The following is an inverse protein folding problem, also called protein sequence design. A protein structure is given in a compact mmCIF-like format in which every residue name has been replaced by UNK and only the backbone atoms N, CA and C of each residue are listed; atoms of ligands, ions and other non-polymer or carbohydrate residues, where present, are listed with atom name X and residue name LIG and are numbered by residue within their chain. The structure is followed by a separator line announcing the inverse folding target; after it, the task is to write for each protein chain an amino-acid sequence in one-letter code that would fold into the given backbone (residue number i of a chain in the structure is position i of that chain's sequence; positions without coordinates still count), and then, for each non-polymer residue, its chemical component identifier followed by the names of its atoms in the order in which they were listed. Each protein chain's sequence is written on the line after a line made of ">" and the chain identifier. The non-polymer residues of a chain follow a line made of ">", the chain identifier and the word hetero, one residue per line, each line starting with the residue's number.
data_IF_676624619021
#
_entry.id   IF_676624619021
#
_cell.length_a   1.000
_cell.length_b   1.000
_cell.length_c   1.000
_cell.angle_alpha   90.00
_cell.angle_beta   90.00
_cell.angle_gamma   90.00
#
_symmetry.space_group_name_H-M   'P 1'
#
loop_
_entity.id
_entity.type
_entity.pdbx_description
1 polymer ?
#
# COMPACT_ATOMS: atom_id res chain seq x y z
N UNK A 1 -12.69 -38.30 17.85
CA UNK A 1 -11.99 -37.09 17.61
C UNK A 1 -12.87 -35.90 17.40
N UNK A 2 -13.21 -35.18 18.32
CA UNK A 2 -13.78 -33.92 18.22
C UNK A 2 -12.62 -33.51 17.28
N UNK A 3 -13.64 -33.05 16.10
CA UNK A 3 -13.45 -32.47 15.03
C UNK A 3 -12.89 -31.13 15.85
N UNK A 4 -11.48 -30.04 15.30
CA UNK A 4 -11.87 -28.84 16.10
C UNK A 4 -12.25 -27.99 14.91
N UNK A 5 -13.16 -27.56 15.08
CA UNK A 5 -13.93 -26.64 14.16
C UNK A 5 -12.80 -25.74 13.44
N UNK A 6 -12.05 -25.82 12.04
CA UNK A 6 -11.28 -25.07 11.45
C UNK A 6 -12.00 -23.84 11.67
N UNK A 7 -10.67 -22.72 11.74
CA UNK A 7 -11.57 -21.44 12.26
C UNK A 7 -11.12 -20.80 10.87
N UNK A 8 -12.42 -19.73 10.79
CA UNK A 8 -12.39 -19.26 9.32
C UNK A 8 -11.53 -18.83 9.15
N UNK A 9 -11.23 -18.61 7.45
CA UNK A 9 -10.36 -18.25 6.80
C UNK A 9 -10.66 -17.84 5.39
N UNK A 10 -10.05 -16.68 5.02
CA UNK A 10 -9.75 -15.81 3.74
C UNK A 10 -9.16 -16.69 2.87
N UNK A 11 -9.45 -17.69 1.61
CA UNK A 11 -8.79 -18.13 1.00
C UNK A 11 -9.59 -18.58 -0.79
N UNK A 12 -8.85 -18.03 -1.80
CA UNK A 12 -9.21 -18.22 -3.17
C UNK A 12 -8.42 -19.47 -3.27
N UNK A 13 -9.44 -20.33 -3.27
CA UNK A 13 -8.89 -21.67 -3.59
C UNK A 13 -8.11 -22.39 -5.77
N UNK A 14 -7.65 -23.12 -6.00
CA UNK A 14 -6.92 -24.35 -5.02
C UNK A 14 -5.52 -23.71 -4.27
N UNK A 15 -4.92 -22.79 -5.02
CA UNK A 15 -3.44 -22.41 -4.75
C UNK A 15 -3.52 -21.13 -3.71
N UNK A 16 -4.57 -20.39 -3.43
CA UNK A 16 -4.56 -19.05 -2.85
C UNK A 16 -4.18 -19.29 -0.85
N UNK A 17 -3.17 -18.45 -0.45
CA UNK A 17 -3.21 -18.60 0.87
C UNK A 17 -3.89 -18.23 1.62
N UNK A 18 -4.17 -19.39 3.05
CA UNK A 18 -5.14 -19.32 3.54
C UNK A 18 -5.33 -18.25 4.49
N UNK A 19 -5.59 -17.41 4.71
CA UNK A 19 -5.57 -16.10 5.96
C UNK A 19 -6.75 -16.30 7.07
N UNK A 20 -6.42 -16.55 8.77
CA UNK A 20 -6.93 -17.05 9.58
C UNK A 20 -7.59 -15.47 9.61
N UNK A 21 -8.77 -15.49 9.66
CA UNK A 21 -10.13 -13.99 10.48
C UNK A 21 -9.71 -13.34 11.81
N UNK A 22 -8.57 -14.33 12.10
CA UNK A 22 -8.18 -13.88 13.49
C UNK A 22 -7.16 -12.99 13.18
N UNK A 23 -6.59 -12.53 11.86
CA UNK A 23 -5.81 -11.60 11.58
C UNK A 23 -6.79 -9.97 11.90
N UNK A 24 -7.83 -10.26 11.71
CA UNK A 24 -8.95 -8.94 12.23
C UNK A 24 -9.74 -8.87 13.55
N UNK A 25 -9.55 -9.66 14.30
CA UNK A 25 -10.12 -9.80 15.18
C UNK A 25 -8.62 -9.43 16.38
N UNK A 26 -7.59 -9.90 15.60
CA UNK A 26 -5.97 -8.94 16.82
C UNK A 26 -5.83 -7.60 16.31
N UNK A 27 -6.22 -7.10 15.29
CA UNK A 27 -6.30 -5.82 14.85
C UNK A 27 -7.49 -4.47 15.79
N UNK A 28 -8.88 -5.37 15.88
CA UNK A 28 -9.28 -5.00 16.71
C UNK A 28 -9.23 -4.71 17.75
N UNK A 29 -8.61 -5.89 18.43
CA UNK A 29 -8.62 -5.77 19.85
C UNK A 29 -7.30 -4.81 20.38
N UNK A 30 -6.13 -4.94 19.34
CA UNK A 30 -4.99 -3.49 19.31
C UNK A 30 -5.48 -2.24 19.21
N UNK A 31 -6.47 -2.00 18.77
CA UNK A 31 -7.10 -0.80 18.20
C UNK A 31 -7.23 -0.27 19.83
N UNK A 32 -8.37 -1.21 19.96
CA UNK A 32 -9.09 -0.63 21.44
C UNK A 32 -8.13 -0.30 22.77
N UNK A 33 -7.07 -1.33 22.89
CA UNK A 33 -6.26 -1.55 23.75
C UNK A 33 -5.44 0.50 23.37
N UNK A 34 -5.15 0.42 22.22
CA UNK A 34 -4.07 2.15 21.90
C UNK A 34 -5.19 3.12 22.49
N UNK A 35 -6.47 2.99 22.02
CA UNK A 35 -7.70 3.71 22.51
C UNK A 35 -7.91 4.17 23.86
N UNK A 36 -8.01 3.13 24.74
CA UNK A 36 -8.18 3.23 25.91
C UNK A 36 -6.93 3.28 26.64
N UNK A 37 -5.74 3.76 26.68
CA UNK A 37 -4.60 4.20 26.93
C UNK A 37 -4.27 5.59 26.42
N UNK A 38 -4.90 5.96 25.22
CA UNK A 38 -4.91 7.40 24.80
C UNK A 38 -5.65 8.19 25.50
N UNK A 39 -7.58 7.41 25.91
CA UNK A 39 -8.48 8.17 26.26
C UNK A 39 -8.00 8.56 27.96
N UNK A 40 -7.29 7.67 28.22
CA UNK A 40 -6.97 7.85 30.10
C UNK A 40 -5.99 8.59 29.91
N UNK A 41 -5.15 9.13 28.76
CA UNK A 41 -3.90 9.78 29.13
C UNK A 41 -4.58 11.30 29.03
N UNK A 42 -5.58 11.36 28.01
CA UNK A 42 -5.78 12.72 27.45
C UNK A 42 -6.92 13.46 28.72
N UNK A 43 -6.60 15.00 29.04
CA UNK A 43 -7.61 15.61 30.17
C UNK A 43 -8.89 15.71 29.48
N UNK A 44 -9.12 15.86 28.54
CA UNK A 44 -10.23 16.00 27.75
C UNK A 44 -11.65 14.76 27.56
N UNK A 45 -11.05 13.58 27.89
CA UNK A 45 -12.05 12.27 27.38
C UNK A 45 -11.54 11.63 28.71
N UNK A 46 -10.62 11.47 29.74
CA UNK A 46 -11.11 11.10 31.02
C UNK A 46 -11.80 11.30 31.35
N UNK A 47 -12.79 11.73 31.55
CA UNK A 47 -13.97 12.16 32.40
C UNK A 47 -15.27 11.50 31.57
N UNK A 48 -15.12 11.16 30.38
CA UNK A 48 -16.14 10.03 29.46
C UNK A 48 -16.62 9.16 29.99
N UNK A 49 -17.08 7.97 30.29
CA UNK A 49 -17.08 6.60 30.50
C UNK A 49 -16.95 5.76 29.34
N UNK A 50 -15.43 4.57 29.34
CA UNK A 50 -15.56 3.88 28.41
C UNK A 50 -16.36 3.43 27.71
N UNK A 51 -17.59 3.23 28.25
CA UNK A 51 -19.03 1.88 28.07
C UNK A 51 -19.55 3.08 26.80
N UNK A 52 -19.61 4.89 26.60
CA UNK A 52 -20.08 5.85 26.14
C UNK A 52 -19.19 5.63 24.38
N UNK A 53 -17.97 4.98 24.51
CA UNK A 53 -17.22 5.24 23.50
C UNK A 53 -17.47 4.18 22.55
N UNK A 54 -18.15 4.53 21.04
CA UNK A 54 -18.12 3.47 19.92
C UNK A 54 -17.06 3.98 18.72
N UNK A 55 -16.18 3.14 18.43
CA UNK A 55 -16.00 3.10 16.71
C UNK A 55 -16.89 3.38 15.69
N UNK A 56 -16.92 4.31 15.26
CA UNK A 56 -17.63 3.85 13.47
C UNK A 56 -16.93 3.79 12.43
N UNK A 57 -16.73 2.88 11.31
CA UNK A 57 -16.53 2.87 10.30
C UNK A 57 -17.75 2.46 8.92
N UNK A 58 -17.31 3.35 7.91
CA UNK A 58 -17.67 2.42 6.92
C UNK A 58 -16.96 2.50 6.27
N UNK A 59 -17.65 1.05 5.06
CA UNK A 59 -16.88 0.39 4.53
C UNK A 59 -16.97 1.12 3.18
N UNK A 60 -15.85 1.08 1.80
CA UNK A 60 -16.60 1.51 0.33
C UNK A 60 -17.79 1.05 -0.08
N UNK A 61 -17.95 2.28 -0.74
CA UNK A 61 -19.30 2.08 -1.76
C UNK A 61 -18.83 1.57 -3.04
N UNK A 62 -19.57 0.82 -3.73
CA UNK A 62 -19.32 0.66 -5.27
C UNK A 62 -19.79 1.96 -5.90
N UNK A 63 -18.62 1.90 -7.23
CA UNK A 63 -18.11 3.02 -8.03
C UNK A 63 -18.71 2.59 -9.14
N UNK A 64 -19.60 3.60 -10.40
CA UNK A 64 -19.87 3.67 -11.99
C UNK A 64 -18.33 3.96 -12.30
N UNK A 65 -18.99 3.65 -13.61
CA UNK A 65 -17.85 5.06 -14.77
C UNK A 65 -18.93 6.00 -15.06
N UNK A 66 -18.70 7.57 -14.44
CA UNK A 66 -19.31 8.40 -14.39
C UNK A 66 -20.66 8.34 -14.27
N UNK A 67 -21.44 8.46 -15.48
CA UNK A 67 -22.98 8.32 -15.41
C UNK A 67 -23.77 6.63 -15.56
N UNK A 68 -22.99 6.13 -16.01
CA UNK A 68 -23.13 5.00 -16.54
C UNK A 68 -22.87 3.43 -15.50
N UNK A 69 -23.58 2.49 -16.28
CA UNK A 69 -24.14 1.67 -15.21
C UNK A 69 -22.87 0.59 -15.11
N UNK A 70 -21.39 1.19 -15.78
CA UNK A 70 -20.21 0.09 -15.71
C UNK A 70 -19.74 -0.03 -14.27
N UNK A 71 -20.03 -0.82 -13.13
CA UNK A 71 -18.97 -1.31 -12.08
C UNK A 71 -17.57 -1.20 -12.56
N UNK A 72 -16.80 -0.02 -11.37
CA UNK A 72 -15.48 -0.91 -11.19
C UNK A 72 -15.24 -1.67 -10.39
N UNK A 73 -14.41 -2.59 -10.52
CA UNK A 73 -14.27 -4.19 -9.98
C UNK A 73 -13.68 -3.43 -8.11
N UNK A 74 -14.76 -3.94 -7.50
CA UNK A 74 -14.74 -3.02 -5.66
C UNK A 74 -13.64 -3.68 -5.10
N UNK A 75 -12.96 -2.58 -4.61
CA UNK A 75 -11.70 -2.82 -3.36
C UNK A 75 -11.94 -2.21 -2.10
N UNK A 76 -12.18 -2.60 -1.04
CA UNK A 76 -12.39 -2.28 -0.09
C UNK A 76 -11.69 -1.02 0.73
N UNK A 77 -12.11 -0.20 1.48
CA UNK A 77 -11.08 0.86 1.92
C UNK A 77 -10.36 -0.04 2.89
N UNK A 78 -9.08 0.44 3.09
CA UNK A 78 -7.99 -0.04 3.56
C UNK A 78 -8.16 -0.01 5.14
N UNK A 79 -8.91 1.32 6.20
CA UNK A 79 -9.28 1.08 7.31
C UNK A 79 -9.78 -0.01 7.46
N UNK A 80 -11.44 0.58 6.80
CA UNK A 80 -12.45 -0.50 7.24
C UNK A 80 -11.44 -2.12 7.08
N UNK A 81 -11.54 -2.47 5.77
CA UNK A 81 -10.54 -3.60 5.71
C UNK A 81 -9.74 -4.26 6.45
N UNK A 82 -8.70 -3.17 7.49
CA UNK A 82 -8.15 -3.90 8.20
C UNK A 82 -8.68 -4.36 9.95
N UNK A 83 -9.71 -3.18 10.22
CA UNK A 83 -10.58 -3.47 11.37
C UNK A 83 -11.61 -4.98 10.95
N UNK A 84 -12.50 -5.57 9.80
CA UNK A 84 -13.06 -6.33 9.91
C UNK A 84 -12.46 -7.06 8.65
N UNK A 85 -11.82 -7.15 7.48
CA UNK A 85 -11.55 -7.98 6.27
C UNK A 85 -12.85 -8.01 5.35
N UNK A 86 -13.80 -7.72 5.64
CA UNK A 86 -15.12 -8.27 4.69
C UNK A 86 -14.76 -7.82 3.37
N UNK A 87 -15.11 -8.42 1.86
CA UNK A 87 -15.18 -7.88 0.74
C UNK A 87 -16.12 -7.02 0.49
N UNK A 88 -17.32 -7.18 1.07
CA UNK A 88 -18.47 -6.33 1.16
C UNK A 88 -18.65 -4.67 0.61
N UNK A 89 -19.30 -4.65 -0.39
CA UNK A 89 -19.53 -2.56 -0.18
C UNK A 89 -20.49 -2.15 0.55
N UNK A 90 -20.59 -0.77 1.04
CA UNK A 90 -21.94 0.06 1.92
C UNK A 90 -22.21 -0.93 3.44
N UNK A 91 -21.06 -1.69 3.68
CA UNK A 91 -21.39 -2.31 4.88
C UNK A 91 -21.07 -1.29 6.23
N UNK A 92 -21.50 -1.37 7.31
CA UNK A 92 -20.24 -0.79 8.78
C UNK A 92 -19.93 -1.45 9.53
N UNK A 93 -19.25 -1.01 10.72
CA UNK A 93 -18.14 -1.73 11.13
C UNK A 93 -18.15 -0.38 12.62
N UNK A 94 -18.91 -1.25 13.94
CA UNK A 94 -18.84 -0.99 15.34
C UNK A 94 -18.11 -1.38 15.99
N UNK A 95 -17.19 -0.65 17.42
CA UNK A 95 -16.36 -1.43 18.18
C UNK A 95 -16.61 -0.42 19.48
N UNK A 96 -16.96 -1.11 20.61
CA UNK A 96 -17.56 -0.60 21.86
C UNK A 96 -16.16 -0.33 22.39
N UNK A 97 -15.62 0.60 22.73
CA UNK A 97 -14.29 0.87 23.51
C UNK A 97 -14.34 0.31 25.19
N UNK A 98 -15.65 0.01 25.88
CA UNK A 98 -15.17 -0.36 27.05
C UNK A 98 -15.32 -2.26 26.78
N UNK A 99 -16.21 -2.92 26.34
CA UNK A 99 -16.37 -4.08 25.82
C UNK A 99 -15.38 -5.11 24.93
N UNK A 100 -14.91 -4.25 24.12
CA UNK A 100 -14.45 -4.71 22.58
C UNK A 100 -15.03 -5.61 21.94
N UNK A 101 -16.68 -5.22 22.16
CA UNK A 101 -17.42 -6.27 21.49
C UNK A 101 -17.76 -5.48 19.61
N UNK A 102 -17.77 -6.23 18.95
CA UNK A 102 -17.74 -5.73 17.52
C UNK A 102 -18.83 -5.79 16.71
N UNK A 103 -19.41 -5.02 16.22
CA UNK A 103 -20.56 -5.34 15.17
C UNK A 103 -20.71 -4.92 14.02
N UNK A 104 -21.01 -5.53 12.86
CA UNK A 104 -21.39 -5.36 11.76
C UNK A 104 -22.43 -4.88 11.09
N UNK A 105 -23.01 -3.51 10.18
CA UNK A 105 -24.06 -3.54 9.64
C UNK A 105 -24.03 -3.79 8.69
N UNK A 106 -25.48 -4.53 8.12
CA UNK A 106 -25.54 -4.60 6.74
C UNK A 106 -26.29 -4.40 6.06
N UNK A 107 -26.53 -3.69 4.59
CA UNK A 107 -27.40 -3.28 3.91
C UNK A 107 -28.60 -4.64 4.05
N UNK A 108 -30.00 -4.17 3.84
CA UNK A 108 -31.28 -4.89 3.92
C UNK A 108 -31.06 -5.04 2.00
N UNK A 109 -31.19 -5.96 1.54
CA UNK A 109 -30.91 -6.02 0.30
C UNK A 109 -32.36 -6.99 -0.52
N UNK A 110 -33.04 -6.68 -1.77
CA UNK A 110 -34.26 -6.82 -2.04
C UNK A 110 -34.09 -8.29 -2.42
N UNK A 111 -35.02 -9.05 -2.58
CA UNK A 111 -35.23 -10.74 -3.13
C UNK A 111 -34.54 -10.72 -4.18
N UNK A 112 -34.39 -9.87 -5.57
CA UNK A 112 -34.39 -9.62 -6.98
C UNK A 112 -32.72 -9.54 -6.44
N UNK A 113 -32.13 -9.19 -5.28
CA UNK A 113 -30.33 -9.10 -5.23
C UNK A 113 -29.73 -10.67 -5.40
N UNK A 114 -30.22 -12.05 -4.85
CA UNK A 114 -30.28 -12.95 -5.56
C UNK A 114 -29.86 -13.89 -6.68
N UNK A 115 -30.64 -13.08 -7.29
CA UNK A 115 -31.03 -12.95 -8.57
C UNK A 115 -29.89 -12.90 -9.59
N UNK A 116 -29.47 -11.62 -9.38
CA UNK A 116 -28.35 -10.76 -10.05
C UNK A 116 -26.89 -11.07 -9.41
N UNK A 117 -26.72 -11.12 -8.27
CA UNK A 117 -25.51 -10.84 -6.80
C UNK A 117 -25.10 -11.92 -6.25
N UNK A 118 -26.18 -12.83 -6.54
CA UNK A 118 -25.71 -14.08 -5.85
C UNK A 118 -26.46 -14.53 -4.46
N UNK A 119 -26.13 -15.47 -3.34
CA UNK A 119 -26.61 -15.89 -2.51
C UNK A 119 -26.73 -14.74 -1.15
N UNK A 120 -27.42 -14.18 -0.45
CA UNK A 120 -26.88 -13.16 1.03
C UNK A 120 -26.68 -14.33 2.29
N UNK A 121 -25.57 -14.45 2.55
CA UNK A 121 -25.12 -15.11 3.85
C UNK A 121 -26.56 -13.92 4.51
N UNK A 122 -26.69 -15.40 5.31
CA UNK A 122 -27.85 -14.96 6.66
C UNK A 122 -27.03 -13.94 7.59
N UNK A 123 -27.21 -13.07 8.70
CA UNK A 123 -26.87 -12.37 9.92
C UNK A 123 -25.56 -13.38 11.03
N UNK A 124 -26.25 -15.16 10.96
CA UNK A 124 -25.41 -15.43 11.68
C UNK A 124 -24.22 -15.98 10.74
N UNK A 125 -24.58 -16.36 9.45
CA UNK A 125 -22.95 -17.27 8.59
C UNK A 125 -22.14 -16.09 8.39
N UNK A 126 -22.36 -14.39 8.55
CA UNK A 126 -21.45 -13.50 8.82
C UNK A 126 -20.89 -13.37 9.86
N UNK A 127 -21.78 -13.93 11.22
CA UNK A 127 -21.25 -13.26 12.31
C UNK A 127 -19.84 -14.26 12.67
N UNK A 128 -20.37 -16.14 12.30
CA UNK A 128 -19.07 -16.54 12.41
C UNK A 128 -18.21 -17.02 11.42
N UNK A 129 -18.19 -16.78 10.19
CA UNK A 129 -17.36 -15.91 8.64
C UNK A 129 -16.46 -14.89 9.50
N UNK A 130 -17.03 -14.05 9.49
CA UNK A 130 -16.26 -12.74 10.05
C UNK A 130 -15.79 -12.17 11.59
N UNK A 131 -16.09 -13.32 12.29
CA UNK A 131 -15.62 -13.90 13.84
C UNK A 131 -16.02 -12.32 14.66
N UNK A 132 -17.48 -11.89 14.27
CA UNK A 132 -17.87 -10.89 14.95
C UNK A 132 -18.70 -11.14 15.97
N UNK A 133 -18.75 -9.72 16.91
CA UNK A 133 -20.15 -10.21 17.79
C UNK A 133 -21.31 -10.59 17.78
N UNK A 134 -21.91 -9.44 16.77
CA UNK A 134 -23.26 -8.83 16.20
C UNK A 134 -22.84 -8.65 14.93
N UNK A 135 -24.46 -8.76 14.07
CA UNK A 135 -24.60 -8.38 12.96
C UNK A 135 -26.07 -7.81 13.01
N UNK A 136 -26.57 -6.35 12.79
CA UNK A 136 -27.35 -5.70 12.38
C UNK A 136 -27.65 -5.27 11.07
N UNK A 137 -28.74 -4.81 10.75
CA UNK A 137 -28.97 -3.94 8.80
C UNK A 137 -28.33 -2.42 9.46
N UNK A 138 -28.13 -1.85 8.25
CA UNK A 138 -27.64 -1.00 8.62
C UNK A 138 -28.83 0.10 8.76
N UNK A 139 -29.88 0.50 8.20
CA UNK A 139 -31.09 1.09 9.17
C UNK A 139 -31.47 0.78 10.54
N UNK A 140 -30.22 -0.30 11.22
CA UNK A 140 -30.82 -0.27 12.54
C UNK A 140 -29.68 0.56 13.51
N UNK A 141 -28.27 1.01 12.72
CA UNK A 141 -27.14 1.61 13.50
C UNK A 141 -27.35 2.64 14.58
N UNK A 142 -29.08 3.94 14.15
CA UNK A 142 -28.80 4.93 14.79
C UNK A 142 -29.42 4.48 16.32
N UNK A 143 -30.71 3.26 16.13
CA UNK A 143 -30.94 2.30 17.27
C UNK A 143 -29.86 1.65 18.17
N UNK A 144 -29.01 1.17 17.75
CA UNK A 144 -27.69 0.20 18.34
C UNK A 144 -27.03 1.19 18.98
N UNK A 145 -26.57 2.38 18.47
CA UNK A 145 -25.60 3.05 18.79
C UNK A 145 -26.39 3.76 20.19
N UNK A 146 -27.39 3.93 19.98
CA UNK A 146 -28.16 5.43 21.09
C UNK A 146 -27.51 5.29 22.37
N UNK A 147 -27.13 6.80 22.64
CA UNK A 147 -26.12 7.33 23.26
C UNK A 147 -24.78 7.23 23.20
N UNK A 148 -24.33 6.72 22.64
CA UNK A 148 -22.91 6.74 22.85
C UNK A 148 -22.25 8.20 21.94
N UNK A 149 -21.22 8.38 22.20
CA UNK A 149 -20.19 8.95 21.83
C UNK A 149 -19.22 8.53 20.42
N UNK A 150 -19.33 8.80 19.08
CA UNK A 150 -18.77 8.09 18.09
C UNK A 150 -17.58 8.78 17.61
N UNK A 151 -16.27 7.60 17.44
CA UNK A 151 -15.45 8.10 17.24
C UNK A 151 -15.47 7.88 15.86
N UNK A 152 -15.12 8.58 14.74
CA UNK A 152 -15.19 8.66 13.10
C UNK A 152 -13.31 8.57 13.05
N UNK A 153 -13.41 8.41 11.46
CA UNK A 153 -11.74 8.35 10.73
C UNK A 153 -12.06 9.24 9.87
N UNK A 154 -11.56 10.57 10.41
CA UNK A 154 -11.49 11.55 9.93
C UNK A 154 -9.65 12.13 9.76
N UNK A 155 -9.14 12.07 9.05
CA UNK A 155 -7.64 12.56 9.14
C UNK A 155 -6.90 12.42 7.58
N UNK A 156 -6.07 13.68 7.91
CA UNK A 156 -5.01 13.72 6.35
C UNK A 156 -4.12 12.42 6.00
N UNK A 157 -3.89 11.44 5.00
CA UNK A 157 -3.39 10.82 4.61
C UNK A 157 -2.60 11.69 3.84
N UNK A 158 -1.40 11.80 4.27
CA UNK A 158 -0.01 12.52 3.75
C UNK A 158 0.94 12.85 2.57
N UNK A 159 0.46 11.27 1.83
CA UNK A 159 0.95 11.41 0.66
C UNK A 159 0.10 11.52 -0.26
N UNK A 160 -1.08 11.50 0.05
CA UNK A 160 -2.54 12.17 -1.28
C UNK A 160 -2.92 13.95 -0.82
N UNK A 161 -2.71 13.95 0.16
CA UNK A 161 -3.05 15.43 0.91
C UNK A 161 -4.67 15.33 1.30
N UNK A 162 -5.46 14.10 0.47
CA UNK A 162 -6.75 13.65 1.00
C UNK A 162 -7.22 13.37 2.45
N UNK A 163 -8.49 13.64 2.06
CA UNK A 163 -8.55 13.83 3.81
C UNK A 163 -9.56 12.23 3.75
N UNK A 164 -9.60 11.33 4.56
CA UNK A 164 -10.67 10.20 5.15
C UNK A 164 -11.80 10.61 5.16
N UNK A 165 -13.43 10.35 4.59
CA UNK A 165 -14.67 9.94 4.74
C UNK A 165 -14.74 9.63 5.96
N UNK A 166 -14.81 10.42 6.89
CA UNK A 166 -16.10 9.88 8.24
C UNK A 166 -17.16 8.91 7.78
N UNK A 167 -17.41 8.17 8.50
CA UNK A 167 -18.98 6.96 8.38
C UNK A 167 -19.88 8.27 8.94
N UNK A 168 -20.91 7.61 7.82
CA UNK A 168 -22.34 8.99 7.65
C UNK A 168 -23.64 8.32 7.64
N UNK A 169 -24.20 8.34 8.63
CA UNK A 169 -25.83 7.57 7.93
C UNK A 169 -26.68 8.49 8.76
N UNK A 170 -28.19 7.92 8.48
CA UNK A 170 -29.25 8.78 9.02
C UNK A 170 -29.61 8.76 10.09
N UNK A 171 -30.16 9.99 10.64
CA UNK A 171 -29.73 10.23 12.00
C UNK A 171 -28.83 10.43 13.05
N UNK A 172 -27.49 10.36 12.33
CA UNK A 172 -25.69 10.67 12.78
C UNK A 172 -25.75 11.98 13.61
N UNK A 173 -26.57 12.58 13.34
CA UNK A 173 -26.39 14.42 13.57
C UNK A 173 -27.16 14.58 15.15
N UNK A 174 -27.74 13.44 15.74
CA UNK A 174 -28.57 13.15 17.17
C UNK A 174 -27.54 12.73 18.26
N UNK A 175 -25.73 12.30 17.42
CA UNK A 175 -24.59 11.87 18.06
C UNK A 175 -23.73 13.30 18.63
N UNK A 176 -23.03 12.07 19.25
CA UNK A 176 -22.12 13.28 19.93
C UNK A 176 -21.17 12.78 18.71
N UNK A 177 -19.76 13.75 18.16
CA UNK A 177 -18.67 13.02 17.62
C UNK A 177 -17.77 13.04 17.65
N UNK A 178 -16.65 12.59 17.63
CA UNK A 178 -15.48 12.84 17.50
C UNK A 178 -14.43 12.54 16.38
N UNK A 179 -13.52 13.50 15.83
CA UNK A 179 -13.06 13.51 14.73
C UNK A 179 -11.35 13.18 14.69
N UNK A 180 -10.83 13.10 15.80
CA UNK A 180 -9.66 13.67 16.36
C UNK A 180 -8.35 12.46 17.03
N UNK A 181 -9.21 11.44 17.66
CA UNK A 181 -8.41 10.62 18.16
C UNK A 181 -8.49 9.56 17.54
N UNK A 182 -9.77 8.64 16.73
CA UNK A 182 -8.68 7.40 15.94
C UNK A 182 -8.16 7.50 14.89
N UNK A 183 -8.33 8.65 14.26
CA UNK A 183 -7.17 8.46 12.69
C UNK A 183 -6.53 8.40 13.28
N UNK A 184 -5.05 9.33 14.20
CA UNK A 184 -3.50 9.15 14.23
C UNK A 184 -3.30 7.63 15.08
N UNK A 185 -4.48 6.78 15.98
CA UNK A 185 -4.29 5.96 16.80
C UNK A 185 -4.24 4.69 15.58
N UNK A 186 -5.33 4.92 15.10
CA UNK A 186 -5.66 3.65 14.12
C UNK A 186 -4.54 3.58 13.17
N UNK A 187 -3.90 4.78 12.24
CA UNK A 187 -2.64 4.65 11.87
C UNK A 187 -1.82 4.49 12.37
N UNK A 188 -1.67 4.33 13.34
CA UNK A 188 0.19 3.99 14.32
C UNK A 188 -0.32 3.10 14.39
N UNK A 189 -1.60 1.77 14.65
CA UNK A 189 -1.69 0.06 14.65
C UNK A 189 -1.44 -0.41 13.71
N UNK A 190 -1.59 0.41 12.02
CA UNK A 190 -1.46 -0.24 10.95
C UNK A 190 0.23 -0.38 10.63
N UNK A 191 0.94 1.16 10.82
CA UNK A 191 2.68 1.04 10.83
C UNK A 191 3.36 -0.27 11.22
N UNK A 192 2.18 -0.75 12.64
CA UNK A 192 3.00 -1.87 13.06
C UNK A 192 2.73 -3.16 12.64
N UNK A 193 3.19 -4.48 11.81
CA UNK A 193 2.58 -5.26 11.35
C UNK A 193 2.22 -6.39 12.48
N UNK A 194 1.06 -7.28 12.60
CA UNK A 194 1.25 -8.43 13.31
C UNK A 194 2.04 -9.75 12.82
N UNK A 195 1.90 -10.26 13.14
CA UNK A 195 2.47 -11.83 12.67
C UNK A 195 2.11 -12.08 11.79
N UNK A 196 0.06 -12.05 11.71
CA UNK A 196 -0.31 -12.85 10.67
C UNK A 196 -0.51 -11.43 9.51
N UNK A 197 -0.46 -10.44 9.69
CA UNK A 197 -0.20 -9.29 8.69
C UNK A 197 1.02 -10.04 7.77
N UNK A 198 2.05 -10.05 8.34
CA UNK A 198 3.50 -10.09 7.85
C UNK A 198 3.42 -11.56 6.87
N UNK A 199 2.38 -12.67 7.42
CA UNK A 199 2.41 -13.77 6.68
C UNK A 199 1.73 -13.47 5.24
N UNK A 200 0.75 -12.75 5.66
CA UNK A 200 0.15 -12.25 4.08
C UNK A 200 0.87 -11.33 3.49
N UNK A 201 1.50 -10.33 3.64
CA UNK A 201 2.42 -9.65 3.51
C UNK A 201 3.82 -10.64 2.27
N UNK A 202 4.10 -11.53 3.30
CA UNK A 202 4.95 -12.36 2.41
C UNK A 202 4.73 -13.49 1.60
N UNK A 203 3.43 -13.33 1.81
CA UNK A 203 2.52 -14.07 0.16
C UNK A 203 2.29 -13.45 -1.05
N UNK A 204 1.81 -11.86 -0.47
CA UNK A 204 2.21 -10.96 -1.93
C UNK A 204 3.22 -10.82 -2.24
N UNK A 205 4.52 -10.83 -1.60
CA UNK A 205 6.13 -11.23 -2.11
C UNK A 205 6.33 -12.53 -2.61
N UNK A 206 5.93 -13.04 -2.09
CA UNK A 206 6.27 -13.94 -3.03
C UNK A 206 5.87 -14.07 -4.51
N UNK A 207 4.71 -13.82 -4.58
CA UNK A 207 4.07 -14.35 -5.83
C UNK A 207 4.37 -13.10 -6.72
N UNK A 208 4.29 -11.68 -6.19
CA UNK A 208 4.69 -10.77 -7.46
C UNK A 208 6.21 -11.30 -7.94
N UNK A 209 7.64 -11.93 -6.77
CA UNK A 209 8.57 -12.26 -6.70
C UNK A 209 8.67 -13.39 -8.22
N UNK A 210 7.38 -14.18 -7.76
CA UNK A 210 7.80 -15.39 -8.95
C UNK A 210 6.97 -15.11 -10.34
N UNK A 211 6.50 -13.79 -9.87
CA UNK A 211 5.78 -13.42 -11.53
C UNK A 211 6.64 -12.43 -11.89
N UNK A 212 7.95 -11.49 -11.06
CA UNK A 212 8.91 -11.25 -11.51
C UNK A 212 9.64 -11.88 -12.27
N UNK A 213 10.20 -13.16 -12.06
CA UNK A 213 11.01 -14.18 -12.32
C UNK A 213 10.64 -14.95 -13.77
N UNK A 214 9.42 -14.76 -13.80
CA UNK A 214 8.72 -15.50 -14.83
C UNK A 214 8.63 -14.37 -16.05
N UNK A 215 8.81 -12.95 -15.48
CA UNK A 215 8.57 -12.20 -17.11
C UNK A 215 10.18 -11.67 -17.42
N UNK A 216 11.23 -12.09 -16.09
CA UNK A 216 12.60 -12.01 -17.15
C UNK A 216 13.11 -13.33 -17.46
N UNK A 217 11.99 -14.11 -17.11
CA UNK A 217 12.83 -15.33 -18.36
C UNK A 217 12.05 -15.38 -20.02
N UNK A 218 10.70 -14.56 -19.66
CA UNK A 218 9.63 -14.40 -21.24
C UNK A 218 10.76 -13.40 -21.79
N UNK A 219 11.48 -12.35 -21.13
CA UNK A 219 12.21 -11.53 -21.53
C UNK A 219 13.55 -11.38 -22.00
N UNK A 220 14.70 -13.45 -21.39
CA UNK A 220 15.39 -13.60 -21.67
C UNK A 220 15.74 -14.00 -23.55
N UNK A 221 14.48 -14.13 -24.00
CA UNK A 221 14.24 -14.82 -25.26
C UNK A 221 13.09 -14.37 -25.50
N UNK A 222 12.30 -13.12 -25.99
CA UNK A 222 10.88 -12.98 -26.50
C UNK A 222 10.76 -14.11 -28.18
N UNK A 223 9.41 -14.68 -27.32
CA UNK A 223 8.60 -15.89 -28.36
C UNK A 223 8.39 -15.08 -29.54
N UNK A 224 7.93 -13.91 -29.26
CA UNK A 224 7.16 -12.68 -30.62
C UNK A 224 7.87 -11.79 -30.32
N UNK A 225 8.10 -11.15 -31.57
CA UNK A 225 8.75 -9.68 -32.08
C UNK A 225 8.28 -8.90 -32.83
N UNK A 226 7.96 -7.70 -32.38
CA UNK A 226 8.41 -6.90 -31.67
C UNK A 226 7.41 -6.87 -29.93
N UNK A 227 8.58 -7.80 -29.00
CA UNK A 227 7.97 -7.59 -27.54
C UNK A 227 7.37 -6.15 -26.62
N UNK A 228 6.21 -5.73 -26.47
CA UNK A 228 6.24 -4.74 -26.12
C UNK A 228 5.80 -4.45 -24.26
N UNK A 229 5.81 -3.22 -23.77
CA UNK A 229 6.05 -3.47 -22.07
C UNK A 229 4.46 -3.99 -21.47
N UNK A 230 3.63 -3.58 -22.32
CA UNK A 230 2.17 -4.00 -21.76
C UNK A 230 2.08 -5.40 -22.00
N UNK A 231 2.58 -6.33 -23.01
CA UNK A 231 2.82 -7.85 -22.90
C UNK A 231 3.73 -8.27 -21.39
N UNK A 232 4.37 -7.34 -21.19
CA UNK A 232 5.14 -7.41 -20.12
C UNK A 232 4.26 -7.27 -18.68
N UNK A 233 3.30 -6.47 -18.46
CA UNK A 233 2.61 -6.26 -17.72
C UNK A 233 1.44 -7.07 -17.70
N UNK A 234 0.98 -7.60 -19.02
CA UNK A 234 0.18 -8.45 -19.08
C UNK A 234 0.58 -9.96 -18.60
N UNK A 235 1.56 -10.49 -18.56
CA UNK A 235 2.22 -11.25 -18.17
C UNK A 235 2.65 -11.44 -16.47
N UNK A 236 2.44 -10.64 -16.18
CA UNK A 236 2.55 -9.94 -14.90
C UNK A 236 1.82 -10.41 -14.08
N UNK A 237 0.51 -9.63 -14.53
CA UNK A 237 -0.99 -9.91 -13.99
C UNK A 237 -1.36 -11.20 -14.02
N UNK A 238 -1.31 -11.63 -15.37
CA UNK A 238 -1.31 -13.45 -15.32
C UNK A 238 -1.05 -14.18 -14.58
N UNK A 239 0.27 -13.82 -14.31
CA UNK A 239 1.14 -15.03 -12.99
C UNK A 239 0.42 -14.78 -11.89
N UNK A 240 0.39 -13.42 -11.74
CA UNK A 240 -0.27 -12.52 -10.18
C UNK A 240 -1.81 -13.57 -10.09
N UNK A 241 -2.11 -13.36 -10.77
CA UNK A 241 -4.21 -13.61 -10.74
C UNK A 241 -4.17 -15.08 -10.80
N UNK A 242 -3.31 -15.78 -12.42
CA UNK A 242 -3.70 -17.52 -12.57
C UNK A 242 -3.23 -18.30 -11.53
N UNK A 243 -1.73 -18.35 -11.03
CA UNK A 243 -1.24 -18.96 -10.10
C UNK A 243 -1.38 -18.54 -8.67
N UNK A 244 -1.54 -17.57 -8.43
CA UNK A 244 -1.67 -16.65 -6.80
C UNK A 244 -2.82 -16.62 -6.51
N UNK A 245 -3.79 -16.40 -7.06
CA UNK A 245 -5.43 -15.49 -6.63
C UNK A 245 -5.48 -14.20 -6.69
N UNK A 246 -4.15 -13.07 -7.01
CA UNK A 246 -4.12 -11.82 -6.61
C UNK A 246 -5.29 -11.36 -7.56
N UNK A 247 -6.15 -11.23 -7.47
CA UNK A 247 -7.34 -11.00 -8.82
C UNK A 247 -7.44 -8.88 -8.91
N UNK A 248 -6.72 -8.47 -7.49
CA UNK A 248 -6.21 -7.05 -7.45
C UNK A 248 -4.65 -6.71 -7.92
N UNK A 249 -4.16 -5.54 -8.30
CA UNK A 249 -2.69 -5.12 -8.41
C UNK A 249 -2.93 -3.88 -7.49
N UNK A 250 -1.61 -3.67 -6.72
CA UNK A 250 -1.22 -2.38 -5.65
C UNK A 250 -1.19 -1.46 -6.36
N UNK A 251 -0.88 -1.19 -7.67
CA UNK A 251 -0.69 -0.36 -8.41
C UNK A 251 -0.37 -0.13 -9.83
N UNK A 252 -0.55 0.49 -10.72
CA UNK A 252 -0.51 0.51 -12.05
C UNK A 252 0.77 0.16 -12.21
N UNK A 253 0.85 -0.94 -12.84
CA UNK A 253 2.11 -1.69 -13.22
C UNK A 253 2.91 -0.67 -14.24
N UNK A 254 4.62 -0.29 -13.67
CA UNK A 254 5.09 0.42 -14.34
C UNK A 254 6.02 -0.49 -15.17
N UNK A 255 6.00 -0.52 -16.28
CA UNK A 255 6.61 -1.97 -17.50
C UNK A 255 7.90 -0.66 -18.26
N UNK A 256 8.90 -0.10 -17.42
CA UNK A 256 9.54 0.72 -18.38
C UNK A 256 11.02 0.38 -19.38
N UNK A 257 10.93 0.84 -20.54
CA UNK A 257 12.39 0.04 -21.06
C UNK A 257 13.34 1.07 -21.49
N UNK A 258 14.18 1.11 -22.18
CA UNK A 258 14.91 2.15 -22.79
C UNK A 258 15.22 3.35 -21.46
N UNK A 259 15.14 4.64 -22.56
CA UNK A 259 15.23 6.10 -21.46
C UNK A 259 13.49 5.94 -20.89
N UNK A 260 12.30 5.44 -21.12
CA UNK A 260 11.16 4.99 -20.43
C UNK A 260 11.56 4.90 -19.12
N UNK A 261 12.75 4.11 -18.46
CA UNK A 261 12.99 3.84 -17.16
C UNK A 261 13.20 5.21 -16.25
N UNK A 262 13.73 5.75 -17.02
CA UNK A 262 14.11 7.36 -16.19
C UNK A 262 11.99 8.05 -15.93
N UNK A 263 11.07 7.68 -16.04
CA UNK A 263 9.84 8.58 -15.47
C UNK A 263 9.02 7.62 -14.95
N UNK A 264 9.32 7.58 -13.53
CA UNK A 264 9.22 7.16 -12.11
C UNK A 264 7.74 6.58 -12.12
N UNK A 265 6.50 7.26 -12.44
CA UNK A 265 5.70 6.72 -12.37
C UNK A 265 5.03 6.70 -14.23
N UNK A 266 5.79 5.89 -14.62
CA UNK A 266 5.40 5.34 -16.13
C UNK A 266 4.25 4.47 -16.07
N UNK A 267 3.57 3.96 -16.86
CA UNK A 267 2.58 3.46 -17.39
C UNK A 267 1.20 3.53 -16.83
N UNK A 268 0.80 4.79 -16.48
CA UNK A 268 -0.18 5.71 -16.29
C UNK A 268 -0.97 5.88 -17.84
N UNK A 269 -2.00 6.07 -17.88
CA UNK A 269 -3.11 5.98 -19.40
C UNK A 269 -2.46 6.76 -20.47
N UNK A 270 -1.34 8.32 -19.64
CA UNK A 270 -1.10 9.06 -21.23
C UNK A 270 0.15 8.25 -21.32
N UNK A 271 0.60 7.25 -21.09
CA UNK A 271 2.01 6.53 -21.15
C UNK A 271 1.81 5.04 -20.82
N UNK A 272 0.60 4.31 -21.12
CA UNK A 272 0.30 3.33 -21.07
C UNK A 272 0.84 1.92 -21.56
N UNK A 273 2.40 1.87 -20.96
CA UNK A 273 3.39 0.69 -21.74
C UNK A 273 3.11 0.44 -22.69
N UNK A 274 2.89 1.24 -24.02
CA UNK A 274 3.02 1.31 -25.25
C UNK A 274 3.97 0.80 -26.27
N UNK A 275 5.28 1.33 -25.78
CA UNK A 275 6.27 1.42 -26.44
C UNK A 275 7.16 -0.01 -26.32
N UNK A 276 7.81 -0.67 -27.84
CA UNK A 276 8.80 -1.85 -27.62
C UNK A 276 9.84 -1.80 -27.44
N UNK A 277 9.96 -2.86 -26.51
CA UNK A 277 11.20 -3.39 -25.79
C UNK A 277 12.00 -4.03 -26.85
N UNK A 278 13.39 -3.45 -27.01
CA UNK A 278 14.71 -4.02 -27.64
C UNK A 278 15.63 -4.59 -27.00
N UNK A 279 15.80 -6.15 -27.67
CA UNK A 279 17.49 -6.45 -27.08
C UNK A 279 18.16 -5.08 -27.03
N UNK A 280 18.81 -5.54 -25.70
CA UNK A 280 19.93 -4.29 -25.30
C UNK A 280 19.52 -3.09 -24.39
N UNK A 281 18.00 -2.69 -24.52
CA UNK A 281 17.44 -1.92 -23.66
C UNK A 281 17.54 -2.53 -22.43
N UNK A 282 17.71 -1.15 -21.37
CA UNK A 282 17.33 -1.88 -19.85
C UNK A 282 15.97 -1.70 -19.90
N UNK A 283 15.40 -2.91 -18.91
CA UNK A 283 14.03 -2.60 -18.52
C UNK A 283 14.01 -2.62 -16.95
N UNK A 284 13.43 -1.80 -16.38
CA UNK A 284 12.71 -1.46 -15.11
C UNK A 284 11.55 -1.45 -14.79
N UNK A 285 11.14 -2.48 -14.55
CA UNK A 285 9.58 -3.28 -14.08
C UNK A 285 9.43 -3.03 -12.61
N UNK A 286 8.21 -1.67 -12.33
CA UNK A 286 8.16 -1.81 -10.65
C UNK A 286 6.27 -2.23 -11.23
N UNK A 287 6.26 -3.43 -9.90
CA UNK A 287 4.93 -4.36 -10.36
C UNK A 287 4.67 -4.74 -9.17
N UNK A 288 3.52 -5.04 -8.61
CA UNK A 288 3.49 -5.47 -7.19
C UNK A 288 1.81 -6.24 -6.69
N UNK A 289 1.63 -7.10 -7.02
CA UNK A 289 0.33 -7.66 -6.78
C UNK A 289 -0.06 -7.84 -5.37
N UNK A 290 -1.62 -7.67 -5.23
CA UNK A 290 -2.54 -7.17 -3.95
C UNK A 290 -3.12 -8.69 -3.79
N UNK A 291 -3.11 -9.28 -2.17
CA UNK A 291 -4.00 -10.57 -1.85
C UNK A 291 -4.60 -10.22 -0.75
N UNK A 292 -6.10 -10.11 -0.78
CA UNK A 292 -6.72 -9.69 0.78
C UNK A 292 -6.49 -8.31 1.08
N UNK A 293 -6.15 -7.02 0.54
CA UNK A 293 -6.19 -6.10 0.48
C UNK A 293 -4.74 -5.43 0.89
N UNK A 294 -3.20 -6.45 0.98
CA UNK A 294 -2.29 -6.41 1.34
C UNK A 294 -1.43 -6.27 0.79
N UNK A 295 -0.29 -5.26 0.12
CA UNK A 295 -0.02 -5.09 -1.25
C UNK A 295 1.19 -5.59 -0.83
N UNK A 296 1.99 -5.33 -2.19
CA UNK A 296 3.68 -6.09 -2.47
C UNK A 296 4.18 -4.86 -3.46
N UNK A 297 5.47 -4.39 -3.23
CA UNK A 297 5.68 -3.38 -4.17
C UNK A 297 7.18 -3.97 -4.40
N UNK A 298 7.61 -4.45 -5.68
CA UNK A 298 8.91 -5.16 -6.16
C UNK A 298 9.50 -4.49 -7.31
N UNK A 299 10.26 -3.78 -7.22
CA UNK A 299 11.17 -2.82 -8.49
C UNK A 299 12.45 -3.99 -9.00
N UNK A 300 12.25 -4.65 -10.46
CA UNK A 300 12.96 -5.23 -11.10
C UNK A 300 13.96 -4.37 -12.51
N UNK A 301 15.25 -4.21 -12.03
CA UNK A 301 15.92 -3.86 -13.48
C UNK A 301 16.68 -4.85 -13.77
N UNK A 302 16.84 -4.98 -15.00
CA UNK A 302 17.85 -5.77 -16.18
C UNK A 302 17.49 -5.62 -17.16
N UNK A 303 18.80 -6.03 -18.39
CA UNK A 303 19.18 -5.74 -19.78
C UNK A 303 18.09 -6.73 -20.17
N UNK A 304 17.12 -6.71 -21.28
CA UNK A 304 16.33 -7.11 -22.33
C UNK A 304 17.54 -8.19 -22.89
N UNK A 305 16.95 -9.41 -23.13
CA UNK A 305 18.43 -10.62 -23.87
C UNK A 305 19.57 -10.73 -22.86
N UNK A 306 19.51 -10.31 -21.51
CA UNK A 306 20.00 -11.03 -20.56
C UNK A 306 21.46 -10.61 -20.53
N UNK A 307 21.72 -9.66 -21.16
CA UNK A 307 23.18 -9.40 -20.86
C UNK A 307 23.43 -8.05 -20.73
N UNK A 308 24.16 -7.28 -19.68
CA UNK A 308 24.78 -5.84 -19.32
C UNK A 308 25.89 -5.25 -20.38
N UNK A 309 25.17 -4.40 -20.94
CA UNK A 309 26.84 -3.85 -21.30
C UNK A 309 27.42 -3.24 -20.58
N UNK A 310 28.89 -2.99 -20.88
CA UNK A 310 29.66 -2.17 -19.33
C UNK A 310 29.08 -1.15 -19.00
N UNK A 311 28.83 -0.03 -19.40
CA UNK A 311 27.84 1.50 -19.18
C UNK A 311 26.76 0.92 -18.14
N UNK A 312 25.87 -0.46 -18.67
CA UNK A 312 24.16 -0.87 -17.41
C UNK A 312 25.20 -0.68 -16.53
N UNK A 313 26.05 -2.17 -16.58
CA UNK A 313 26.33 -2.89 -15.12
C UNK A 313 27.14 -1.81 -14.12
N UNK A 314 27.86 -0.46 -14.51
CA UNK A 314 27.88 0.08 -13.50
C UNK A 314 26.89 0.43 -13.09
N UNK A 315 25.96 1.34 -13.75
CA UNK A 315 24.72 2.26 -13.03
C UNK A 315 23.94 0.77 -12.02
N UNK A 316 23.89 -0.72 -12.64
CA UNK A 316 23.26 -1.54 -11.85
C UNK A 316 23.60 -1.99 -10.48
N UNK A 317 25.20 -1.74 -10.67
CA UNK A 317 26.09 -2.24 -9.74
C UNK A 317 26.19 -1.17 -8.64
N UNK A 318 26.00 0.24 -8.48
CA UNK A 318 26.15 1.43 -7.76
C UNK A 318 25.22 1.08 -7.27
N UNK A 319 23.98 1.21 -8.12
CA UNK A 319 22.56 1.11 -7.00
C UNK A 319 22.54 -0.43 -5.83
N UNK A 320 22.63 -1.42 -6.80
CA UNK A 320 22.48 -2.40 -5.77
C UNK A 320 23.94 -2.53 -4.50
N UNK A 321 24.88 -1.34 -4.81
CA UNK A 321 25.78 -1.14 -3.71
C UNK A 321 24.87 -0.81 -2.93
N UNK A 322 24.59 0.22 -3.14
CA UNK A 322 23.64 1.00 -2.29
C UNK A 322 22.68 0.30 -1.35
N UNK A 323 21.33 -0.37 -2.10
CA UNK A 323 20.72 -1.04 -1.36
C UNK A 323 21.55 -2.03 -0.29
N UNK A 324 22.29 -2.71 -0.94
CA UNK A 324 22.48 -4.14 0.41
C UNK A 324 23.04 -2.90 1.36
N UNK A 325 23.62 -1.93 1.66
CA UNK A 325 24.05 -0.79 2.41
C UNK A 325 23.16 -0.74 3.65
N UNK A 326 22.32 -0.21 2.47
CA UNK A 326 20.74 0.19 3.43
C UNK A 326 20.31 -0.86 4.18
N UNK A 327 20.04 -1.99 3.62
CA UNK A 327 19.56 -3.20 4.55
C UNK A 327 20.50 -3.36 5.42
N UNK A 328 21.69 -3.65 5.52
CA UNK A 328 22.62 -3.91 6.55
C UNK A 328 22.86 -3.25 7.68
N UNK A 329 22.85 -1.86 7.15
CA UNK A 329 22.14 -1.07 8.26
C UNK A 329 21.13 -0.68 9.27
N UNK A 330 19.85 -0.87 8.31
CA UNK A 330 18.70 -1.03 9.22
C UNK A 330 18.42 -1.82 10.23
N UNK A 331 17.99 -0.63 11.39
CA UNK A 331 17.75 -1.55 12.55
C UNK A 331 16.84 -0.56 13.82
N UNK A 332 16.88 -1.23 14.65
CA UNK A 332 15.85 -0.23 15.24
C UNK A 332 16.69 1.18 16.11
N UNK A 333 15.74 2.41 15.77
CA UNK A 333 16.63 3.53 16.40
C UNK A 333 17.18 4.48 15.45
N UNK A 334 17.59 3.63 14.06
CA UNK A 334 17.77 4.54 12.81
C UNK A 334 17.40 5.54 12.57
N UNK A 335 17.71 6.37 11.89
CA UNK A 335 16.89 7.15 10.90
C UNK A 335 16.44 7.40 9.56
N UNK A 336 15.27 7.12 8.92
CA UNK A 336 15.15 6.55 7.42
C UNK A 336 16.06 7.74 6.66
N UNK A 337 15.89 9.56 7.30
CA UNK A 337 16.47 10.17 6.52
C UNK A 337 18.33 9.57 6.52
N UNK A 338 19.04 9.25 6.98
CA UNK A 338 20.17 8.86 7.02
C UNK A 338 20.55 7.99 6.18
N UNK A 339 19.47 6.67 5.98
CA UNK A 339 19.34 5.85 5.03
C UNK A 339 19.73 6.43 3.94
N UNK A 340 18.68 6.89 3.39
CA UNK A 340 18.87 7.99 2.45
C UNK A 340 19.83 8.64 1.53
N UNK A 341 20.62 9.58 2.94
CA UNK A 341 21.79 10.04 2.74
C UNK A 341 22.92 9.06 2.45
N UNK A 342 22.47 7.89 3.43
CA UNK A 342 23.78 6.98 2.96
C UNK A 342 23.80 5.98 1.76
N UNK A 343 22.69 5.80 1.64
CA UNK A 343 22.28 5.68 -0.07
C UNK A 343 23.30 6.65 -1.44
N UNK A 344 22.16 8.02 -1.19
CA UNK A 344 23.27 8.72 -2.00
C UNK A 344 24.56 8.88 -1.94
N UNK A 345 25.64 8.82 -0.60
CA UNK A 345 26.58 9.30 -0.48
C UNK A 345 27.41 7.94 -1.41
N UNK A 346 27.35 6.55 -1.20
CA UNK A 346 27.63 5.16 -2.11
C UNK A 346 27.15 5.57 -3.42
N UNK A 347 26.20 5.63 -3.85
CA UNK A 347 25.64 5.81 -5.35
C UNK A 347 26.51 7.14 -6.05
N UNK A 348 26.81 8.32 -5.28
CA UNK A 348 27.81 9.40 -6.04
C UNK A 348 29.02 9.46 -5.66
N UNK A 349 29.79 8.45 -4.37
CA UNK A 349 31.40 8.28 -4.18
C UNK A 349 31.60 7.12 -5.66
N UNK A 350 30.78 5.90 -5.94
CA UNK A 350 30.74 5.22 -7.51
C UNK A 350 31.02 5.24 -8.24
N UNK A 351 29.62 6.38 -8.57
CA UNK A 351 29.71 7.50 -9.48
C UNK A 351 31.29 8.12 -10.07
N UNK A 352 31.93 8.59 -8.83
CA UNK A 352 32.97 9.94 -8.86
C UNK A 352 34.19 8.55 -9.37
N UNK A 353 33.71 7.03 -8.81
CA UNK A 353 35.30 6.16 -9.03
C UNK A 353 35.04 5.54 -10.47
N UNK A 354 34.16 5.63 -11.09
CA UNK A 354 33.41 5.34 -12.55
C UNK A 354 33.70 6.45 -13.37
N UNK A 355 34.15 7.27 -12.96
CA UNK A 355 34.53 8.85 -13.92
C UNK A 355 33.28 9.64 -14.61
N UNK A 356 32.20 9.30 -14.41
CA UNK A 356 31.06 9.87 -14.76
C UNK A 356 30.61 10.94 -13.88
N UNK A 357 31.10 11.65 -12.69
CA UNK A 357 31.29 12.11 -11.72
C UNK A 357 32.73 12.88 -11.36
N UNK A 358 32.67 14.39 -11.10
CA UNK A 358 34.47 15.00 -10.98
C UNK A 358 33.94 16.29 -9.66
N UNK A 359 34.99 15.75 -8.74
CA UNK A 359 34.60 16.75 -7.63
C UNK A 359 34.94 15.91 -6.58
N UNK A 360 34.57 16.68 -5.35
CA UNK A 360 34.18 16.03 -4.13
C UNK A 360 33.43 15.32 -3.86
N UNK A 361 33.60 14.64 -3.03
CA UNK A 361 32.07 13.81 -2.48
C UNK A 361 31.43 14.43 -1.76
N UNK A 362 32.31 15.21 -0.47
CA UNK A 362 31.79 16.03 0.57
C UNK A 362 30.74 17.11 -0.31
N UNK A 363 31.48 18.29 -1.04
CA UNK A 363 31.06 19.06 -1.58
C UNK A 363 29.51 18.35 -2.70
N UNK A 364 29.45 17.38 -3.16
CA UNK A 364 28.45 16.65 -3.85
C UNK A 364 27.28 16.48 -2.70
N UNK A 365 27.98 16.06 -1.72
CA UNK A 365 26.60 15.81 -0.62
C UNK A 365 25.97 16.98 0.11
N UNK A 366 26.88 18.37 0.25
CA UNK A 366 26.40 19.74 0.66
C UNK A 366 25.62 20.11 -0.38
N UNK A 367 26.10 19.78 -1.41
CA UNK A 367 24.94 20.13 -2.67
C UNK A 367 23.71 19.52 -3.05
N UNK A 368 23.45 18.54 -2.39
CA UNK A 368 22.53 17.57 -2.70
C UNK A 368 22.30 17.19 -4.26
N UNK A 369 23.74 16.70 -4.74
CA UNK A 369 23.78 16.50 -6.36
C UNK A 369 23.49 15.04 -6.23
N UNK A 370 23.12 14.03 -5.25
CA UNK A 370 22.43 12.94 -5.51
C UNK A 370 21.08 12.74 -5.76
N UNK A 371 20.55 14.11 -5.03
CA UNK A 371 19.10 14.42 -5.11
C UNK A 371 18.27 14.27 -7.11
N UNK A 372 19.69 14.95 -7.67
CA UNK A 372 18.91 14.90 -9.31
C UNK A 372 19.03 13.44 -10.39
N UNK A 373 19.79 12.89 -9.27
CA UNK A 373 20.26 10.89 -10.08
C UNK A 373 18.78 10.35 -9.11
N UNK A 374 18.71 10.34 -7.86
CA UNK A 374 17.77 9.97 -6.96
C UNK A 374 16.55 11.31 -6.52
N UNK A 375 15.52 11.61 -7.59
CA UNK A 375 15.31 12.66 -6.87
C UNK A 375 13.46 12.25 -6.19
N UNK A 376 13.19 10.71 -5.93
CA UNK A 376 12.45 10.54 -4.89
C UNK A 376 13.02 10.05 -3.38
N UNK A 377 12.09 9.49 -2.50
CA UNK A 377 12.55 9.54 -1.38
C UNK A 377 12.98 7.80 -1.68
N UNK A 378 13.85 7.41 -0.20
CA UNK A 378 14.39 6.09 -0.46
C UNK A 378 13.59 4.63 -0.09
N UNK A 379 11.99 5.09 0.16
CA UNK A 379 11.28 4.15 -0.29
C UNK A 379 10.27 4.66 1.15
N UNK A 380 9.25 3.78 1.30
CA UNK A 380 8.27 4.26 2.35
C UNK A 380 7.74 2.92 3.06
N UNK A 381 6.50 3.63 3.92
CA UNK A 381 5.64 2.00 4.75
C UNK A 381 5.12 1.69 3.52
N UNK A 382 4.75 0.37 3.49
CA UNK A 382 3.99 -0.89 3.05
C UNK A 382 2.85 -1.86 3.65
N UNK A 383 1.80 -1.64 3.20
CA UNK A 383 0.93 -2.29 4.28
C UNK A 383 -0.43 -2.46 3.20
N UNK A 384 -1.81 -2.66 3.68
CA UNK A 384 -2.58 -2.21 2.97
C UNK A 384 -2.81 -1.39 2.26
N UNK A 385 -2.38 -0.28 1.86
CA UNK A 385 -2.05 0.63 0.88
C UNK A 385 -0.35 0.48 0.78
N UNK A 386 -0.01 0.38 -0.50
CA UNK A 386 1.03 0.24 -1.20
C UNK A 386 2.34 1.71 -0.55
N UNK A 387 1.68 2.75 -0.84
CA UNK A 387 2.55 3.85 0.26
C UNK A 387 1.27 3.87 1.42
N UNK A 388 1.61 2.98 2.55
CA UNK A 388 1.10 2.66 3.67
C UNK A 388 1.33 4.18 4.75
N UNK A 389 -0.10 4.49 5.39
CA UNK A 389 -0.01 5.44 6.42
C UNK A 389 0.97 5.50 7.37
N UNK A 390 1.14 6.78 8.09
CA UNK A 390 1.79 6.96 9.67
C UNK A 390 3.05 7.66 8.76
N UNK A 391 3.56 7.82 7.48
CA UNK A 391 4.85 8.09 7.97
C UNK A 391 5.44 9.03 8.48
N UNK A 392 4.41 10.47 8.53
CA UNK A 392 4.41 11.43 8.79
C UNK A 392 3.54 11.98 10.25
N UNK A 393 3.21 10.90 11.11
CA UNK A 393 2.43 11.40 12.03
C UNK A 393 3.25 12.27 13.27
N UNK A 394 2.91 13.46 13.58
CA UNK A 394 3.70 14.68 14.47
C UNK A 394 3.95 14.07 15.90
N UNK A 395 2.76 12.77 16.08
CA UNK A 395 2.76 12.36 17.57
C UNK A 395 2.79 10.95 17.41
N UNK A 396 4.02 10.18 17.66
CA UNK A 396 3.58 8.81 18.28
C UNK A 396 2.88 8.50 19.31
N UNK A 397 1.86 7.26 19.13
CA UNK A 397 0.63 7.60 20.57
C UNK A 397 0.96 6.39 20.86
N UNK A 398 1.92 5.58 20.25
CA UNK A 398 2.39 4.23 21.16
C UNK A 398 4.06 4.12 21.69
N UNK A 399 3.59 3.44 22.90
CA UNK A 399 4.67 3.36 23.66
C UNK A 399 5.81 2.77 22.42
N UNK A 400 7.09 2.89 22.14
CA UNK A 400 7.97 1.85 21.00
C UNK A 400 8.22 0.77 22.15
N UNK A 401 7.65 -0.42 21.38
CA UNK A 401 7.92 -1.79 22.02
C UNK A 401 8.92 -2.45 21.10
N UNK A 402 10.00 -2.76 22.22
CA UNK A 402 11.24 -3.69 21.34
C UNK A 402 11.37 -4.95 19.91
N UNK A 403 10.23 -5.17 19.54
CA UNK A 403 9.82 -6.28 18.97
C UNK A 403 8.61 -6.29 17.82
N UNK A 404 8.40 -4.55 17.35
CA UNK A 404 7.41 -4.45 15.96
C UNK A 404 7.94 -4.21 14.95
N UNK A 405 7.57 -5.06 14.11
CA UNK A 405 8.10 -4.95 12.95
C UNK A 405 7.48 -3.87 11.67
N UNK A 406 8.35 -3.03 11.40
CA UNK A 406 7.86 -1.81 10.43
C UNK A 406 8.59 -2.43 9.17
N UNK A 407 7.52 -2.67 8.10
CA UNK A 407 7.88 -2.98 7.20
C UNK A 407 7.88 -1.73 5.61
N UNK A 408 9.28 -1.77 5.43
CA UNK A 408 9.35 -0.48 4.46
C UNK A 408 9.46 -1.22 3.26
N UNK A 409 9.38 -0.12 2.26
CA UNK A 409 10.06 -0.71 0.62
C UNK A 409 11.57 0.57 0.87
N UNK A 410 12.63 -0.50 0.03
CA UNK A 410 13.70 0.01 -0.20
C UNK A 410 14.19 0.39 -1.45
N UNK A 411 13.72 1.47 -2.03
CA UNK A 411 13.94 1.57 -3.76
C UNK A 411 15.33 2.72 -3.82
N UNK A 412 16.01 2.25 -3.75
CA UNK A 412 17.38 2.99 -4.27
C UNK A 412 17.22 3.03 -5.90
N UNK A 413 17.50 4.26 -6.33
CA UNK A 413 17.82 4.23 -8.11
C UNK A 413 18.78 5.02 -8.58
N UNK A 414 18.92 5.23 -9.63
CA UNK A 414 20.12 6.50 -10.50
C UNK A 414 19.15 6.22 -11.82
N UNK A 415 18.84 7.57 -12.20
CA UNK A 415 17.93 7.93 -13.27
C UNK A 415 19.48 9.07 -13.71
N UNK A 416 19.13 9.12 -15.24
CA UNK A 416 19.53 9.97 -15.81
C UNK A 416 18.34 10.36 -16.47
N UNK A 417 18.37 11.96 -16.19
CA UNK A 417 17.41 13.35 -16.80
C UNK A 417 17.94 13.58 -18.19
N UNK A 418 16.96 13.55 -19.16
CA UNK A 418 17.40 14.09 -20.07
C UNK A 418 16.67 15.63 -20.15
N UNK A 419 17.06 15.99 -19.88
CA UNK A 419 15.91 17.79 -19.73
C UNK A 419 15.85 18.19 -20.82
N UNK A 420 14.41 17.99 -21.30
CA UNK A 420 14.20 18.77 -22.58
C UNK A 420 13.83 20.23 -22.41
N UNK A 421 15.11 21.16 -22.85
CA UNK A 421 15.05 22.47 -23.00
C UNK A 421 13.37 22.72 -23.54
N UNK A 422 12.78 23.20 -22.70
CA UNK A 422 11.64 23.90 -23.22
C UNK A 422 12.49 25.32 -23.07
N UNK A 423 13.08 25.74 -24.67
CA UNK A 423 13.55 27.29 -24.41
C UNK A 423 12.53 27.64 -24.70
N UNK A 424 12.28 28.19 -23.61
CA UNK A 424 11.03 29.54 -23.57
C UNK A 424 11.76 30.88 -24.69
N UNK A 425 11.79 30.47 -26.12
CA UNK A 425 12.00 31.78 -26.76
C UNK A 425 11.71 33.00 -26.20
N UNK A 426 12.82 33.85 -25.61
CA UNK A 426 12.52 35.20 -25.53
C UNK A 426 14.27 35.52 -25.18
N UNK A 427 15.30 35.50 -25.94
CA UNK A 427 16.17 36.34 -25.85
C UNK A 427 17.37 35.88 -25.19
N UNK A 428 18.33 35.17 -26.23
CA UNK A 428 19.90 35.27 -26.31
C UNK A 428 19.87 35.54 -26.91
N UNK A 429 21.01 36.80 -26.59
CA UNK A 429 22.09 37.31 -27.64
C UNK A 429 23.20 36.48 -27.71
N UNK A 430 23.70 36.42 -29.34
CA UNK A 430 24.79 35.65 -29.32
C UNK A 430 26.48 35.54 -29.33
N UNK A 431 26.63 36.76 -28.02
CA UNK A 431 27.58 37.40 -27.77
C UNK A 431 28.22 36.65 -26.78
N UNK A 432 27.63 35.24 -25.93
CA UNK A 432 28.55 34.90 -24.63
C UNK A 432 28.46 33.26 -25.11
N UNK A 433 28.76 32.63 -25.58
CA UNK A 433 29.32 31.51 -25.98
C UNK A 433 31.23 31.71 -26.70
N UNK A 434 32.24 32.09 -25.69
CA UNK A 434 33.43 31.44 -25.22
C UNK A 434 33.88 30.53 -24.58
#
# INVERSE_FOLDING_TARGET
>A
PVELEEKPYFHVPPNGHKIPIELHVQNRKRLVEALRDTIAAHPTYKTVPLEQFVILLQAGTDVTRGGSDSEVLFRQNSYFHWAFGTPEPDWFGSINLATAKSCIFVPEYPESFSVSMGEIDSNQEIREKFLVDEVHYVHKIAAALNGSTLLLLKGLNTDSGNLTEPASFDGIDKFKVDYDVLHPVMAECRVLKTPLELDVMRYANKASSSAHRALMRALYKPEKEPFFQYHAESLFLHHCYYEWGMRHVSYTCIGASGCHCSVLHYGHAGKPNDQPIKTGDMCLFDMGGEYHCYTSDITCSFPCGGKFSPEQKVVYEAVLKANRAVIAALRPGVSWTEMHLLAEKIILSDLVTCGILKGSLDEMMAERIGAIFQPHGLGHLLGCDTHDVGGYNPVSFLKPKPKLLLELVIDTSLISYRKRRRIKSKELREDEIK
#
